data_IF_036379675308
#
_entry.id   IF_036379675308
#
_cell.length_a   1.000
_cell.length_b   1.000
_cell.length_c   1.000
_cell.angle_alpha   90.00
_cell.angle_beta   90.00
_cell.angle_gamma   90.00
#
_symmetry.space_group_name_H-M   'P 1'
#
loop_
_entity.id
_entity.type
_entity.pdbx_description
1 polymer ?
#
# COMPACT_ATOMS: atom_id res chain seq x y z
N UNK A 1 4.16 15.66 9.61
CA UNK A 1 3.69 14.98 8.76
C UNK A 1 4.61 14.73 7.38
N UNK A 2 5.08 13.11 7.50
CA UNK A 2 5.80 11.98 6.72
C UNK A 2 4.46 11.15 6.25
N UNK A 3 4.38 11.31 5.00
CA UNK A 3 4.31 10.20 4.15
C UNK A 3 4.80 9.24 3.26
N UNK A 4 4.30 7.90 3.44
CA UNK A 4 5.07 6.90 2.88
C UNK A 4 4.56 7.01 1.57
N UNK A 5 5.39 6.57 0.31
CA UNK A 5 5.37 6.37 -0.86
C UNK A 5 5.81 5.17 -1.41
N UNK A 6 4.64 4.22 -1.87
CA UNK A 6 4.79 3.05 -2.62
C UNK A 6 4.50 2.93 -3.93
N UNK A 7 5.19 2.64 -4.92
CA UNK A 7 4.91 1.69 -5.91
C UNK A 7 4.96 0.80 -5.95
N UNK A 8 3.82 -0.32 -6.62
CA UNK A 8 3.86 -1.54 -6.40
C UNK A 8 3.41 -2.31 -7.36
N UNK A 9 3.29 -3.66 -7.59
CA UNK A 9 2.71 -4.49 -8.60
C UNK A 9 2.92 -5.85 -7.81
N UNK A 10 1.86 -6.60 -8.22
CA UNK A 10 1.38 -7.95 -7.70
C UNK A 10 2.04 -8.06 -6.33
N UNK A 11 1.72 -7.74 -5.06
CA UNK A 11 2.59 -7.72 -4.00
C UNK A 11 1.39 -8.35 -2.75
N UNK A 12 0.47 -8.55 -3.62
CA UNK A 12 -0.58 -9.48 -2.76
C UNK A 12 -0.08 -10.14 -1.48
N UNK A 13 1.06 -10.70 -1.50
CA UNK A 13 1.42 -11.76 -0.74
C UNK A 13 2.11 -10.74 0.51
N UNK A 14 2.22 -9.80 0.73
CA UNK A 14 3.29 -9.13 1.59
C UNK A 14 2.92 -7.28 1.47
N UNK A 15 2.40 -6.84 0.78
CA UNK A 15 1.77 -5.50 0.66
C UNK A 15 1.17 -5.13 2.54
N UNK A 16 0.37 -5.95 2.62
CA UNK A 16 -0.41 -5.93 4.42
C UNK A 16 0.75 -6.13 5.29
N UNK A 17 1.64 -6.79 5.11
CA UNK A 17 2.77 -6.68 6.32
C UNK A 17 3.60 -5.09 6.42
N UNK A 18 4.07 -4.87 4.78
CA UNK A 18 4.12 -3.81 5.12
C UNK A 18 3.59 -2.87 5.47
N UNK A 19 2.72 -2.35 5.07
CA UNK A 19 1.73 -1.46 5.29
C UNK A 19 1.57 -1.54 7.11
N UNK A 20 1.54 -2.66 8.11
CA UNK A 20 1.76 -2.47 8.92
C UNK A 20 2.87 -2.03 9.99
N UNK A 21 3.56 -2.49 9.55
CA UNK A 21 4.98 -1.88 9.79
C UNK A 21 5.36 -0.94 9.30
N UNK A 22 4.95 -0.20 8.48
CA UNK A 22 4.90 1.22 8.24
C UNK A 22 3.88 1.88 8.79
N UNK A 23 2.91 1.97 9.19
CA UNK A 23 1.89 2.37 9.53
C UNK A 23 1.92 3.03 11.12
N UNK A 24 2.53 2.66 11.83
CA UNK A 24 3.23 3.01 12.88
C UNK A 24 4.21 4.63 13.53
N UNK A 25 4.60 4.70 12.11
CA UNK A 25 6.09 5.49 11.57
C UNK A 25 5.63 6.96 10.84
N UNK A 26 4.67 6.79 10.28
CA UNK A 26 4.13 7.69 9.18
C UNK A 26 2.46 8.41 9.40
N UNK A 27 2.49 9.60 8.61
CA UNK A 27 1.21 10.16 8.75
C UNK A 27 0.37 9.66 7.78
N UNK A 28 0.66 9.08 6.73
CA UNK A 28 -0.15 9.01 5.43
C UNK A 28 0.60 7.82 4.48
N UNK A 29 0.20 7.26 3.86
CA UNK A 29 0.87 6.19 2.93
C UNK A 29 -0.58 6.29 1.52
N UNK A 30 0.87 6.35 0.42
CA UNK A 30 0.09 6.74 -0.64
C UNK A 30 0.60 5.48 -1.52
N UNK A 31 -0.05 4.72 -2.22
CA UNK A 31 0.27 3.46 -3.08
C UNK A 31 -0.07 3.98 -4.36
N UNK A 32 1.02 3.91 -5.11
CA UNK A 32 0.67 3.54 -7.27
C UNK A 32 0.95 2.02 -7.60
N UNK A 33 -0.34 1.90 -7.38
CA UNK A 33 -0.40 0.52 -8.69
C UNK A 33 -0.09 0.36 -9.91
N UNK A 34 0.63 -0.34 -10.41
CA UNK A 34 1.62 -0.32 -11.74
C UNK A 34 0.39 -1.66 -12.44
N UNK A 35 -0.92 -1.62 -12.27
CA UNK A 35 -1.45 -2.79 -12.92
C UNK A 35 -1.49 -3.95 -12.38
N UNK A 36 -1.74 -4.06 -11.14
CA UNK A 36 -1.76 -5.50 -10.68
C UNK A 36 -3.29 -5.91 -10.58
N UNK A 37 -2.88 -7.03 -11.11
CA UNK A 37 -3.82 -8.55 -11.27
C UNK A 37 -4.35 -9.62 -10.63
N UNK A 38 -4.30 -9.50 -9.41
CA UNK A 38 -3.93 -9.88 -8.03
C UNK A 38 -4.61 -8.96 -6.71
N UNK A 39 -4.47 -9.23 -5.78
CA UNK A 39 -5.45 -8.98 -4.98
C UNK A 39 -4.76 -7.43 -4.05
N UNK A 40 -3.67 -7.11 -4.79
CA UNK A 40 -2.47 -6.05 -4.11
C UNK A 40 -3.46 -4.96 -3.71
N UNK A 41 -4.73 -4.24 -4.61
CA UNK A 41 -5.09 -2.94 -4.50
C UNK A 41 -5.86 -3.27 -3.39
N UNK A 42 -6.56 -4.45 -3.07
CA UNK A 42 -8.11 -4.26 -2.61
C UNK A 42 -7.37 -4.70 -0.49
N UNK A 43 -6.30 -5.04 -0.89
CA UNK A 43 -5.43 -5.28 0.31
C UNK A 43 -4.86 -3.69 0.75
N UNK A 44 -4.11 -3.30 0.10
CA UNK A 44 -3.96 -1.82 0.16
C UNK A 44 -5.02 -1.10 0.60
N UNK A 45 -6.31 -1.39 0.38
CA UNK A 45 -7.26 -0.47 0.83
C UNK A 45 -7.88 -0.84 2.02
N UNK A 46 -7.63 -2.10 1.76
CA UNK A 46 -7.76 -2.24 3.31
C UNK A 46 -7.23 -2.12 4.66
N UNK A 47 -6.18 -1.26 4.06
CA UNK A 47 -5.46 -1.34 5.56
C UNK A 47 -5.59 0.46 5.41
N UNK A 48 -6.12 1.15 4.63
CA UNK A 48 -6.31 2.75 4.78
C UNK A 48 -5.28 3.16 4.02
N UNK A 49 -4.48 2.57 3.11
CA UNK A 49 -3.90 3.54 2.03
C UNK A 49 -4.47 4.08 0.63
N UNK A 50 -3.94 5.18 0.40
CA UNK A 50 -5.02 5.98 -0.77
C UNK A 50 -4.11 5.84 -2.12
N UNK A 51 -5.08 4.83 -2.84
CA UNK A 51 -4.27 4.12 -3.69
C UNK A 51 -4.48 5.10 -5.20
N UNK A 52 -3.61 5.01 -5.76
CA UNK A 52 -3.88 5.47 -7.35
C UNK A 52 -3.51 4.12 -8.21
N UNK A 53 -3.94 3.84 -9.37
CA UNK A 53 -4.62 3.10 -10.39
C UNK A 53 -4.04 3.37 -11.25
#
# INVERSE_FOLDING_TARGET
MITACLIVHNEARVIGRCLESIGAHVDDCCVVDSGSDDETVDIARGHGARVLV
#
